data_IF_597250533668
#
_entry.id   IF_597250533668
#
_cell.length_a   1.000
_cell.length_b   1.000
_cell.length_c   1.000
_cell.angle_alpha   90.00
_cell.angle_beta   90.00
_cell.angle_gamma   90.00
#
_symmetry.space_group_name_H-M   'P 1'
#
loop_
_entity.id
_entity.type
_entity.pdbx_description
1 polymer ?
#
# COMPACT_ATOMS: atom_id res chain seq x y z
N UNK A 1 17.98 -9.30 16.63
CA UNK A 1 16.58 -9.40 16.18
C UNK A 1 16.20 -8.14 15.41
N UNK A 2 15.41 -8.57 14.14
CA UNK A 2 15.08 -7.50 13.63
C UNK A 2 13.68 -6.79 14.62
N UNK A 3 13.90 -5.58 14.60
CA UNK A 3 12.82 -5.21 15.86
C UNK A 3 11.71 -4.58 14.42
N UNK A 4 10.78 -5.48 15.21
CA UNK A 4 8.59 -5.22 14.49
C UNK A 4 8.31 -4.02 14.49
N UNK A 5 8.22 -3.08 13.51
CA UNK A 5 7.59 -1.59 13.25
C UNK A 5 6.31 -1.82 13.21
N UNK A 6 5.66 -2.42 14.49
CA UNK A 6 3.72 -2.38 13.93
C UNK A 6 2.82 -0.86 13.94
N UNK A 7 2.77 -0.19 14.83
CA UNK A 7 2.30 1.37 15.14
C UNK A 7 2.73 2.03 14.31
N UNK A 8 4.15 1.87 13.64
CA UNK A 8 4.42 2.99 12.55
C UNK A 8 3.73 2.36 11.30
N UNK A 9 3.54 1.40 10.68
CA UNK A 9 3.23 0.91 9.86
C UNK A 9 1.57 0.95 9.54
N UNK A 10 0.89 0.53 11.00
CA UNK A 10 -0.26 0.39 10.40
C UNK A 10 -0.90 2.26 10.37
N UNK A 11 -0.56 3.26 11.28
CA UNK A 11 -0.76 4.55 10.94
C UNK A 11 -0.20 5.00 9.45
N UNK A 12 1.24 4.57 8.95
CA UNK A 12 1.29 5.09 7.11
C UNK A 12 0.61 4.32 6.40
N UNK A 13 0.15 2.93 6.87
CA UNK A 13 -0.77 1.94 5.91
C UNK A 13 -2.46 2.47 5.67
N UNK A 14 -2.10 3.08 7.19
CA UNK A 14 -3.46 3.74 7.24
C UNK A 14 -4.11 5.00 6.58
N UNK A 15 -2.83 6.10 6.54
CA UNK A 15 -3.15 7.07 6.10
C UNK A 15 -3.13 6.68 3.96
N UNK A 16 -2.55 6.26 3.37
CA UNK A 16 -2.41 5.72 2.46
C UNK A 16 -3.79 5.12 1.49
N UNK A 17 -3.98 4.24 2.97
CA UNK A 17 -5.15 3.54 2.33
C UNK A 17 -6.48 4.30 2.72
N UNK A 18 -6.73 5.30 3.35
CA UNK A 18 -7.54 6.54 3.54
C UNK A 18 -7.37 7.38 2.06
N UNK A 19 -6.50 7.73 1.77
CA UNK A 19 -6.22 8.47 0.22
C UNK A 19 -6.69 7.40 -0.51
N UNK A 20 -6.54 6.30 -0.63
CA UNK A 20 -7.16 5.67 -1.71
C UNK A 20 -8.86 5.48 -2.02
N UNK A 21 -8.98 4.73 -0.37
CA UNK A 21 -10.49 4.73 -0.14
C UNK A 21 -11.03 6.31 -0.44
N UNK A 22 -10.84 7.39 -0.64
CA UNK A 22 -11.23 8.21 -0.56
C UNK A 22 -11.61 8.85 -1.76
N UNK A 23 -10.73 8.32 -3.19
CA UNK A 23 -10.53 8.07 -4.44
C UNK A 23 -11.65 6.89 -5.18
N UNK A 24 -11.65 6.14 -4.77
CA UNK A 24 -12.25 4.96 -4.57
C UNK A 24 -13.61 5.46 -4.41
N UNK A 25 -14.27 5.98 -3.28
CA UNK A 25 -15.39 6.74 -3.30
C UNK A 25 -16.08 7.60 -4.25
N UNK A 26 -15.10 8.45 -5.41
CA UNK A 26 -15.96 8.94 -6.51
C UNK A 26 -15.69 8.18 -7.35
N UNK A 27 -14.92 7.17 -7.36
CA UNK A 27 -14.91 6.04 -8.36
C UNK A 27 -16.20 5.15 -8.94
N UNK A 28 -16.27 4.89 -7.86
CA UNK A 28 -17.32 3.50 -7.74
C UNK A 28 -18.81 4.07 -7.73
N UNK A 29 -19.93 3.90 -8.51
CA UNK A 29 -20.99 4.65 -7.82
C UNK A 29 -22.25 3.49 -7.02
N UNK A 30 -21.86 2.23 -7.42
CA UNK A 30 -22.31 0.77 -6.43
C UNK A 30 -22.12 0.83 -5.12
N UNK A 31 -22.89 1.34 -4.29
CA UNK A 31 -21.90 1.60 -2.72
C UNK A 31 -22.02 0.09 -2.33
N UNK A 32 -22.34 -1.19 -2.46
CA UNK A 32 -22.00 -2.63 -1.47
C UNK A 32 -20.55 -2.56 -2.21
N UNK A 33 -20.18 -2.50 -3.91
CA UNK A 33 -18.90 -2.69 -4.42
C UNK A 33 -18.20 -1.19 -3.63
N UNK A 34 -18.43 -0.17 -3.43
CA UNK A 34 -17.81 0.95 -3.32
C UNK A 34 -17.18 0.66 -1.76
N UNK A 35 -17.78 0.00 -0.98
CA UNK A 35 -17.12 -0.33 0.26
C UNK A 35 -16.06 -1.19 0.67
N UNK A 36 -16.66 -1.99 -0.30
CA UNK A 36 -16.10 -3.76 -0.23
C UNK A 36 -14.59 -3.06 -0.58
N UNK A 37 -14.31 -2.72 -1.89
CA UNK A 37 -13.05 -2.35 -2.42
C UNK A 37 -12.69 -1.12 -1.61
N UNK A 38 -12.95 -0.51 -0.74
CA UNK A 38 -12.15 1.04 0.01
C UNK A 38 -11.45 -0.17 1.61
N UNK A 39 -12.09 -1.25 1.86
CA UNK A 39 -12.14 -1.86 2.94
C UNK A 39 -10.63 -2.55 2.50
N UNK A 40 -10.88 -3.12 1.02
CA UNK A 40 -9.95 -3.98 0.85
C UNK A 40 -8.77 -3.04 0.42
N UNK A 41 -8.77 -2.15 0.03
CA UNK A 41 -7.45 -0.81 -0.43
C UNK A 41 -6.69 -0.14 0.65
N UNK A 42 -7.80 -0.42 1.72
CA UNK A 42 -7.45 0.19 2.74
C UNK A 42 -6.09 -0.91 3.84
N UNK A 43 -6.90 -2.22 3.98
CA UNK A 43 -6.15 -3.42 4.55
C UNK A 43 -4.96 -3.88 3.77
N UNK A 44 -5.24 -3.93 2.34
CA UNK A 44 -3.90 -4.27 1.51
C UNK A 44 -2.36 -2.93 1.53
N UNK A 45 -3.00 -1.56 1.70
CA UNK A 45 -2.02 -0.21 2.14
C UNK A 45 -1.28 -0.82 3.64
N UNK A 46 -2.17 -1.29 4.16
CA UNK A 46 -1.33 -1.59 5.31
C UNK A 46 -0.60 -2.71 5.46
N UNK A 47 -0.71 -3.89 4.46
CA UNK A 47 -0.21 -4.68 4.74
C UNK A 47 1.45 -4.54 3.47
N UNK A 48 0.86 -3.80 2.79
CA UNK A 48 1.83 -3.19 1.46
C UNK A 48 2.82 -2.47 2.54
N UNK A 49 3.11 -1.56 3.58
CA UNK A 49 3.53 -0.47 4.21
C UNK A 49 3.63 -1.48 5.13
N UNK A 50 3.59 -2.40 5.87
CA UNK A 50 3.83 -3.12 6.56
C UNK A 50 5.20 -4.09 6.20
N UNK A 51 5.43 -5.01 5.04
CA UNK A 51 6.46 -5.12 4.55
C UNK A 51 7.14 -4.36 4.29
N UNK A 52 7.19 -3.19 3.72
CA UNK A 52 7.96 -2.07 3.30
C UNK A 52 9.20 -1.82 4.61
N UNK A 53 8.19 -1.31 5.93
CA UNK A 53 8.58 -0.69 7.01
C UNK A 53 9.92 -2.04 7.87
N UNK A 54 9.12 -3.44 7.52
CA UNK A 54 10.00 -4.26 8.33
C UNK A 54 10.29 -5.51 7.30
N UNK A 55 11.01 -5.02 5.89
CA UNK A 55 11.74 -5.99 5.46
C UNK A 55 12.93 -6.96 6.33
N UNK A 56 13.23 -6.18 7.40
CA UNK A 56 14.63 -6.96 8.34
C UNK A 56 13.32 -8.43 8.56
N UNK A 57 12.48 -8.16 9.45
CA UNK A 57 11.91 -9.42 9.84
C UNK A 57 10.95 -10.51 8.57
N UNK A 58 10.88 -9.94 7.37
CA UNK A 58 10.55 -10.37 6.32
C UNK A 58 11.35 -11.49 5.70
N UNK A 59 12.48 -10.92 5.70
CA UNK A 59 13.49 -11.65 5.55
C UNK A 59 13.92 -13.10 6.72
N UNK A 60 13.81 -12.57 7.50
CA UNK A 60 14.27 -13.86 8.53
C UNK A 60 13.42 -14.82 8.82
N UNK A 61 11.72 -14.47 8.13
CA UNK A 61 10.18 -15.19 8.18
C UNK A 61 10.42 -16.28 7.25
N UNK A 62 10.84 -15.00 6.02
CA UNK A 62 10.79 -15.99 4.43
C UNK A 62 11.86 -16.16 4.22
N UNK A 63 12.81 -16.99 4.44
CA UNK A 63 14.38 -17.04 4.32
C UNK A 63 14.58 -17.55 2.93
N UNK A 64 13.52 -17.82 1.92
CA UNK A 64 13.50 -18.21 0.40
C UNK A 64 13.69 -16.79 0.16
N UNK A 65 13.45 -15.79 0.35
CA UNK A 65 13.55 -14.74 -0.50
C UNK A 65 15.06 -14.04 -0.49
N UNK A 66 16.24 -14.57 0.41
CA UNK A 66 17.13 -14.46 0.62
C UNK A 66 17.76 -15.30 -0.62
N UNK A 67 17.34 -16.12 -1.20
CA UNK A 67 17.71 -16.91 -2.88
C UNK A 67 17.26 -16.28 -3.76
N UNK A 68 16.72 -15.13 -4.17
CA UNK A 68 16.24 -14.45 -5.19
C UNK A 68 17.20 -13.46 -4.73
N UNK A 69 17.98 -12.95 -6.36
CA UNK A 69 18.70 -12.68 -6.82
C UNK A 69 18.52 -10.44 -6.61
N UNK A 70 19.10 -9.97 -5.90
CA UNK A 70 18.60 -8.39 -5.48
C UNK A 70 18.00 -8.03 -4.70
N UNK A 71 16.66 -9.14 -4.44
CA UNK A 71 15.91 -8.91 -3.40
C UNK A 71 16.76 -8.84 -1.47
N UNK A 72 17.49 -9.41 -1.64
CA UNK A 72 18.73 -9.13 -0.25
C UNK A 72 18.78 -7.77 -0.22
N UNK A 73 18.71 -6.61 -1.29
CA UNK A 73 18.68 -5.77 -0.86
C UNK A 73 17.18 -4.75 0.06
N UNK A 74 17.47 -4.52 0.92
CA UNK A 74 16.19 -3.73 1.59
C UNK A 74 15.20 -2.53 0.47
N UNK A 75 15.92 -1.95 0.27
CA UNK A 75 15.13 -0.97 -1.15
C UNK A 75 14.92 -1.73 -2.23
N UNK A 76 15.82 -2.52 -2.86
CA UNK A 76 14.86 -3.59 -3.87
C UNK A 76 13.69 -4.01 -3.51
N UNK A 77 13.90 -4.88 -2.50
CA UNK A 77 12.75 -5.48 -1.68
C UNK A 77 11.29 -4.27 -1.67
N UNK A 78 11.84 -3.14 -0.83
CA UNK A 78 10.90 -2.02 -0.83
C UNK A 78 10.04 -2.08 -2.33
N UNK A 79 11.09 -1.98 -3.53
CA UNK A 79 10.27 -0.95 -4.61
C UNK A 79 9.71 -2.36 -5.08
N UNK A 80 10.08 -3.74 -5.27
CA UNK A 80 9.25 -5.07 -5.49
C UNK A 80 7.79 -4.81 -4.77
N UNK A 81 7.71 -4.28 -3.24
CA UNK A 81 6.13 -4.94 -2.92
C UNK A 81 6.09 -3.41 -3.59
N UNK A 82 6.48 -2.45 -3.94
CA UNK A 82 6.11 -1.20 -4.68
C UNK A 82 5.61 -1.28 -6.22
N UNK A 83 5.93 -2.28 -6.49
CA UNK A 83 5.82 -2.79 -8.37
C UNK A 83 4.43 -3.41 -7.96
N UNK A 84 4.48 -4.60 -6.77
CA UNK A 84 3.31 -5.32 -6.97
C UNK A 84 1.67 -4.23 -6.30
N UNK A 85 2.10 -3.58 -5.44
CA UNK A 85 0.99 -2.45 -5.12
C UNK A 85 0.39 -1.94 -6.25
N UNK A 86 1.46 -1.26 -7.61
CA UNK A 86 1.00 -0.79 -8.31
C UNK A 86 -0.08 -1.18 -9.24
N UNK A 87 0.82 -2.37 -9.56
CA UNK A 87 -0.33 -3.56 -10.26
C UNK A 87 -1.05 -3.88 -10.08
N UNK A 88 -1.78 -3.84 -8.56
CA UNK A 88 -2.98 -4.60 -7.92
C UNK A 88 -3.44 -3.75 -7.98
N UNK A 89 -3.33 -2.31 -7.58
CA UNK A 89 -4.30 -0.83 -7.28
C UNK A 89 -4.57 -0.66 -9.01
N UNK A 90 -3.66 -1.07 -9.90
CA UNK A 90 -3.84 -0.46 -11.49
C UNK A 90 -5.41 -1.91 -12.02
N UNK A 91 -4.99 -2.99 -11.45
CA UNK A 91 -5.38 -4.18 -11.48
C UNK A 91 -6.86 -4.08 -11.32
N UNK A 92 -7.09 -3.84 -9.93
CA UNK A 92 -8.22 -3.94 -8.97
C UNK A 92 -9.37 -2.64 -10.22
N UNK A 93 -8.69 -1.78 -10.56
CA UNK A 93 -9.15 -0.46 -11.07
C UNK A 93 -9.83 -0.81 -11.99
N UNK A 94 -8.70 -1.34 -13.27
CA UNK A 94 -9.75 -2.05 -14.42
C UNK A 94 -10.21 -2.91 -14.56
N UNK A 95 -10.75 -3.71 -13.92
CA UNK A 95 -11.65 -4.85 -13.56
C UNK A 95 -13.07 -4.00 -13.32
N UNK A 96 -13.04 -3.52 -12.66
CA UNK A 96 -14.07 -2.88 -12.38
C UNK A 96 -14.71 -1.75 -13.95
N UNK A 97 -13.55 -1.20 -14.75
CA UNK A 97 -14.08 -0.77 -16.13
C UNK A 97 -14.69 -2.08 -16.94
N UNK A 98 -14.38 -2.98 -17.10
CA UNK A 98 -14.45 -4.41 -17.65
C UNK A 98 -15.79 -5.51 -17.62
N UNK A 99 -16.10 -4.75 -16.25
CA UNK A 99 -17.84 -5.66 -15.79
C UNK A 99 -18.60 -4.34 -16.63
N UNK A 100 -19.95 -5.51 -17.04
CA UNK A 100 -21.19 -5.32 -17.79
C UNK A 100 -21.90 -4.74 -16.49
N UNK A 101 -22.19 -3.07 -16.36
CA UNK A 101 -22.66 -2.48 -15.51
C UNK A 101 -21.75 -1.65 -14.40
N UNK A 102 -20.31 -1.81 -14.65
CA UNK A 102 -19.16 -0.92 -14.48
C UNK A 102 -19.38 0.35 -14.92
N UNK A 103 -20.78 1.40 -13.81
CA UNK A 103 -20.40 2.97 -13.83
C UNK A 103 -19.83 3.72 -12.79
N UNK A 104 -18.22 3.93 -13.76
CA UNK A 104 -17.43 4.49 -13.41
C UNK A 104 -17.54 6.14 -13.61
N UNK A 105 -17.79 6.59 -12.33
CA UNK A 105 -18.12 8.47 -12.75
C UNK A 105 -17.28 9.01 -12.25
N UNK A 106 -15.81 8.26 -12.02
CA UNK A 106 -14.81 9.44 -10.97
C UNK A 106 -13.85 9.44 -12.16
N UNK A 107 -12.36 9.45 -11.26
CA UNK A 107 -11.03 9.86 -11.60
C UNK A 107 -10.77 8.13 -12.23
N UNK A 108 -10.55 8.17 -13.64
CA UNK A 108 -10.53 6.73 -14.50
C UNK A 108 -9.03 6.38 -14.23
N UNK A 109 -8.78 5.42 -12.90
CA UNK A 109 -7.55 5.58 -12.65
C UNK A 109 -6.77 5.28 -13.43
N UNK A 110 -5.48 5.42 -13.56
CA UNK A 110 -4.37 5.62 -14.47
C UNK A 110 -3.06 5.36 -13.55
N UNK A 111 -2.01 4.84 -14.89
CA UNK A 111 -0.88 4.32 -14.27
C UNK A 111 0.15 5.36 -13.26
N UNK A 112 -0.66 6.47 -13.51
CA UNK A 112 0.16 7.56 -12.83
C UNK A 112 -0.54 7.43 -11.26
N UNK A 113 -1.65 7.57 -11.25
CA UNK A 113 -2.17 7.01 -9.89
C UNK A 113 -1.79 6.12 -9.36
N UNK A 114 -1.46 5.06 -9.27
CA UNK A 114 -1.28 3.43 -9.11
C UNK A 114 0.54 3.45 -8.56
N UNK A 115 1.09 4.31 -9.46
CA UNK A 115 2.51 5.25 -9.34
C UNK A 115 2.55 5.11 -8.02
N UNK A 116 1.60 6.71 -7.66
CA UNK A 116 1.78 7.29 -6.91
C UNK A 116 1.52 6.75 -5.02
N UNK A 117 0.79 5.77 -5.79
CA UNK A 117 0.31 4.98 -4.13
C UNK A 117 2.04 3.91 -4.11
N UNK A 118 2.04 3.51 -5.37
CA UNK A 118 3.79 2.43 -4.87
C UNK A 118 4.88 3.41 -4.45
N UNK A 119 4.97 4.23 -4.83
CA UNK A 119 6.06 5.41 -4.13
C UNK A 119 5.43 5.86 -2.64
N UNK A 120 4.26 6.18 -2.65
CA UNK A 120 3.66 6.26 -1.16
C UNK A 120 4.29 4.80 -0.13
N UNK A 121 3.81 3.76 -0.63
CA UNK A 121 4.70 2.77 0.23
C UNK A 121 5.67 2.42 0.35
N UNK A 122 6.59 2.78 -0.75
CA UNK A 122 8.33 2.63 -0.93
C UNK A 122 8.53 3.51 -0.10
N UNK A 123 8.08 4.94 0.44
CA UNK A 123 8.77 5.63 0.88
C UNK A 123 8.23 6.07 2.58
N UNK A 124 7.23 4.83 2.36
CA UNK A 124 6.59 5.16 3.79
C UNK A 124 8.56 4.72 5.04
N UNK A 125 9.00 3.75 5.08
CA UNK A 125 10.14 4.19 5.93
C UNK A 125 10.98 4.69 6.38
N UNK A 126 11.19 5.33 5.03
CA UNK A 126 11.65 6.58 5.07
C UNK A 126 11.17 7.91 5.04
N UNK A 127 9.54 7.89 5.05
CA UNK A 127 9.13 9.49 5.68
C UNK A 127 8.84 9.17 7.23
N UNK A 128 8.90 8.24 7.99
CA UNK A 128 8.28 7.83 9.00
C UNK A 128 9.50 9.00 9.93
N UNK A 129 10.94 8.55 10.20
CA UNK A 129 11.27 9.52 11.00
C UNK A 129 11.22 11.11 10.73
N UNK A 130 10.58 11.25 10.26
CA UNK A 130 9.99 12.79 9.59
C UNK A 130 8.84 13.36 10.12
N UNK A 131 7.46 12.32 10.60
CA UNK A 131 6.32 12.07 10.90
C UNK A 131 6.99 12.03 12.33
N UNK A 132 7.47 10.74 12.95
CA UNK A 132 7.03 10.29 14.68
C UNK A 132 7.52 11.46 15.24
N UNK A 133 8.51 12.74 15.04
CA UNK A 133 9.04 13.92 16.27
C UNK A 133 7.65 14.44 16.38
N UNK A 134 6.16 14.60 15.00
CA UNK A 134 5.36 15.68 15.43
C UNK A 134 3.89 14.78 16.01
N UNK A 135 4.01 13.49 16.41
CA UNK A 135 3.68 12.65 16.77
C UNK A 135 2.94 12.65 18.35
N UNK A 136 2.00 12.32 18.99
CA UNK A 136 2.33 12.62 20.58
C UNK A 136 3.19 11.11 20.95
N UNK A 137 3.22 10.95 22.09
CA UNK A 137 4.69 9.92 22.52
C UNK A 137 3.92 8.33 22.37
N UNK A 138 2.30 8.77 22.74
CA UNK A 138 1.76 6.89 22.72
C UNK A 138 1.32 6.68 21.34
N UNK A 139 1.72 7.51 20.04
CA UNK A 139 1.45 7.41 18.82
C UNK A 139 3.31 7.15 18.08
N UNK A 140 4.29 6.95 18.51
CA UNK A 140 5.58 6.78 18.12
C UNK A 140 5.99 5.77 18.58
#
# INVERSE_FOLDING_TARGET
MAEIVILPALLLGLIIGIYEAILLHRDVSVPTHRFGHMAHALVYAIIAVFFTMNAAFIYSTFSFLQGIPLIQYPIVFQIAVGVITMIKVHGASAAIRGSVGGVSVGMKETWAHSAIIAVLVVAAPYVWPFVAPVLPSWLK
#
